data_IF_556717294808
#
_entry.id   IF_556717294808
#
_cell.length_a   1.000
_cell.length_b   1.000
_cell.length_c   1.000
_cell.angle_alpha   90.00
_cell.angle_beta   90.00
_cell.angle_gamma   90.00
#
_symmetry.space_group_name_H-M   'P 1'
#
loop_
_entity.id
_entity.type
_entity.pdbx_description
1 polymer ?
#
# COMPACT_ATOMS: atom_id res chain seq x y z
N UNK A 1 -9.31 9.22 -27.47
CA UNK A 1 -9.52 7.59 -27.24
C UNK A 1 -8.90 8.23 -25.98
N UNK A 2 -9.98 7.14 -24.96
CA UNK A 2 -9.39 6.71 -23.34
C UNK A 2 -9.70 5.04 -23.56
N UNK A 3 -8.51 4.80 -23.62
CA UNK A 3 -8.19 3.18 -23.22
C UNK A 3 -8.36 3.10 -21.66
N UNK A 4 -9.68 2.93 -21.11
CA UNK A 4 -10.32 2.67 -19.65
C UNK A 4 -9.44 1.41 -19.67
N UNK A 5 -8.61 1.00 -18.45
CA UNK A 5 -8.41 0.02 -18.13
C UNK A 5 -9.21 -0.90 -17.21
N UNK A 6 -9.88 -1.42 -17.84
CA UNK A 6 -11.23 -2.72 -16.55
C UNK A 6 -10.47 -3.91 -16.84
N UNK A 7 -9.00 -3.70 -15.85
CA UNK A 7 -9.50 -5.31 -15.32
C UNK A 7 -10.59 -5.97 -15.03
N UNK A 8 -11.10 -6.72 -15.56
CA UNK A 8 -12.11 -7.97 -15.38
C UNK A 8 -10.94 -8.86 -15.27
N UNK A 9 -11.04 -9.80 -14.01
CA UNK A 9 -10.37 -10.85 -14.03
C UNK A 9 -10.66 -12.12 -14.77
N UNK A 10 -10.11 -11.80 -16.18
CA UNK A 10 -10.69 -13.38 -16.61
C UNK A 10 -9.09 -13.83 -17.59
N UNK A 11 -8.69 -14.73 -16.62
CA UNK A 11 -7.51 -15.68 -17.36
C UNK A 11 -6.00 -14.89 -17.15
N UNK A 12 -6.10 -15.15 -15.49
CA UNK A 12 -4.38 -15.18 -15.18
C UNK A 12 -3.89 -16.12 -14.67
N UNK A 13 -2.60 -16.94 -15.88
CA UNK A 13 -2.23 -17.83 -15.14
C UNK A 13 -0.54 -16.67 -13.89
N UNK A 14 -1.17 -17.31 -12.75
CA UNK A 14 -0.41 -17.04 -11.38
C UNK A 14 1.15 -18.22 -11.25
N UNK A 15 2.10 -17.52 -11.84
CA UNK A 15 3.40 -17.78 -11.08
C UNK A 15 3.62 -17.37 -9.52
N UNK A 16 3.39 -18.02 -8.72
CA UNK A 16 3.77 -17.29 -7.18
C UNK A 16 5.52 -18.20 -6.85
N UNK A 17 6.35 -17.00 -7.14
CA UNK A 17 8.46 -16.83 -6.41
C UNK A 17 7.79 -16.05 -5.59
N UNK A 18 7.80 -16.66 -4.29
CA UNK A 18 8.06 -15.87 -3.53
C UNK A 18 7.15 -15.20 -2.70
N UNK A 19 7.09 -13.54 -1.94
CA UNK A 19 6.45 -12.80 -2.15
C UNK A 19 6.07 -11.88 -2.99
N UNK A 20 6.35 -12.42 -4.60
CA UNK A 20 6.39 -11.82 -5.83
C UNK A 20 5.09 -12.56 -6.74
N UNK A 21 3.78 -11.58 -7.01
CA UNK A 21 3.08 -12.19 -7.92
C UNK A 21 2.90 -11.99 -9.49
N UNK A 22 3.49 -12.72 -10.48
CA UNK A 22 3.88 -12.27 -11.61
C UNK A 22 2.31 -12.84 -12.48
N UNK A 23 1.65 -11.89 -12.97
CA UNK A 23 1.04 -11.77 -14.07
C UNK A 23 1.19 -12.19 -15.35
N UNK A 24 1.09 -13.01 -16.28
CA UNK A 24 0.98 -12.31 -17.66
C UNK A 24 -0.41 -12.25 -18.53
N UNK A 25 -0.49 -11.48 -19.29
CA UNK A 25 -1.76 -11.32 -19.82
C UNK A 25 -1.10 -10.82 -21.63
N UNK A 26 -2.16 -11.28 -21.90
CA UNK A 26 -1.95 -11.32 -24.05
C UNK A 26 -2.80 -9.71 -23.76
N UNK A 27 -2.43 -9.02 -24.63
CA UNK A 27 -3.42 -7.97 -25.41
C UNK A 27 -2.23 -7.97 -26.72
N UNK A 28 -3.08 -7.86 -27.75
CA UNK A 28 -2.44 -7.91 -29.28
C UNK A 28 -1.74 -9.03 -30.16
N UNK A 29 -1.53 -9.81 -28.87
CA UNK A 29 -0.59 -11.07 -29.60
C UNK A 29 0.78 -10.64 -28.44
N UNK A 30 1.52 -9.38 -27.75
CA UNK A 30 2.31 -9.45 -27.14
C UNK A 30 2.16 -9.77 -25.29
N UNK A 31 2.93 -11.08 -25.08
CA UNK A 31 2.99 -11.11 -23.62
C UNK A 31 3.22 -9.94 -22.52
N UNK A 32 2.56 -9.42 -22.09
CA UNK A 32 2.43 -8.13 -20.99
C UNK A 32 2.65 -9.07 -19.75
N UNK A 33 3.78 -8.83 -18.76
CA UNK A 33 4.25 -9.12 -17.47
C UNK A 33 4.36 -8.41 -16.87
N UNK A 34 3.16 -8.44 -15.74
CA UNK A 34 3.01 -7.21 -14.68
C UNK A 34 3.51 -8.30 -13.25
N UNK A 35 4.39 -6.91 -12.67
CA UNK A 35 4.70 -7.83 -11.17
C UNK A 35 4.55 -6.95 -10.49
N UNK A 36 3.28 -7.97 -9.06
CA UNK A 36 2.83 -7.24 -8.16
C UNK A 36 4.12 -7.16 -7.07
N UNK A 37 4.34 -6.53 -6.22
CA UNK A 37 5.38 -6.59 -5.12
C UNK A 37 4.68 -5.67 -4.30
N UNK A 38 5.14 -6.69 -2.78
CA UNK A 38 4.53 -5.71 -1.69
C UNK A 38 5.80 -4.89 -1.05
N UNK A 39 5.63 -3.75 -0.62
CA UNK A 39 6.48 -2.65 -0.26
C UNK A 39 7.11 -3.45 0.89
N UNK A 40 6.67 -3.17 1.91
CA UNK A 40 7.01 -3.57 3.45
C UNK A 40 7.32 -5.11 3.81
N UNK A 41 8.26 -5.58 4.32
CA UNK A 41 9.34 -6.63 4.31
C UNK A 41 9.37 -7.78 3.16
N UNK A 42 9.64 -7.13 2.05
CA UNK A 42 9.80 -7.37 0.59
C UNK A 42 10.51 -6.64 -0.12
N UNK A 43 10.79 -5.44 -0.13
CA UNK A 43 11.70 -4.50 -0.78
C UNK A 43 12.11 -3.62 0.35
N UNK A 44 11.56 -3.23 1.66
CA UNK A 44 11.38 -2.17 2.87
C UNK A 44 11.68 -3.44 3.92
N UNK A 45 12.44 -3.23 4.75
CA UNK A 45 12.84 -4.10 5.75
C UNK A 45 12.75 -3.03 6.88
N UNK A 46 12.90 -3.40 8.19
CA UNK A 46 12.47 -2.62 9.56
C UNK A 46 13.38 -3.59 10.32
N UNK A 47 14.83 -3.17 10.06
CA UNK A 47 16.00 -4.05 10.82
C UNK A 47 16.10 -2.56 12.34
N UNK A 48 16.23 -3.42 13.19
CA UNK A 48 17.29 -2.70 13.99
C UNK A 48 18.43 -2.66 13.89
N UNK A 49 18.73 -1.16 13.18
CA UNK A 49 20.07 -1.19 12.80
C UNK A 49 21.80 -1.96 13.78
N UNK A 50 21.70 -2.61 14.65
CA UNK A 50 22.58 -2.91 15.59
C UNK A 50 23.05 -4.20 14.85
N UNK A 51 24.61 -4.21 13.82
CA UNK A 51 25.63 -5.20 13.93
C UNK A 51 25.79 -6.06 12.65
N UNK A 52 24.61 -5.77 11.89
CA UNK A 52 24.68 -6.68 10.21
C UNK A 52 24.96 -6.60 9.33
N UNK A 53 25.56 -5.27 9.17
CA UNK A 53 25.95 -4.67 7.70
C UNK A 53 27.85 -4.51 8.00
N UNK A 54 27.96 -5.74 7.26
CA UNK A 54 28.82 -6.48 6.50
C UNK A 54 29.27 -6.66 5.19
N UNK A 55 27.81 -6.54 4.44
CA UNK A 55 27.59 -6.32 3.39
C UNK A 55 28.32 -5.12 2.69
N UNK A 56 28.77 -5.09 1.30
CA UNK A 56 29.07 -3.82 0.55
C UNK A 56 27.82 -3.40 -0.31
N UNK A 57 26.22 -3.83 0.08
CA UNK A 57 25.82 -3.29 -0.47
C UNK A 57 24.95 -1.67 0.04
N UNK A 58 25.02 -0.43 -0.28
CA UNK A 58 24.75 0.58 0.18
C UNK A 58 23.20 0.93 0.38
N UNK A 59 22.57 0.79 1.77
CA UNK A 59 21.60 1.25 2.31
C UNK A 59 21.15 2.72 2.22
N UNK A 60 19.89 2.51 2.25
CA UNK A 60 19.11 4.36 1.52
C UNK A 60 17.98 3.89 2.99
N UNK A 61 18.05 5.01 4.00
CA UNK A 61 16.95 4.87 4.82
C UNK A 61 15.93 5.92 4.40
N UNK A 62 14.49 5.18 4.96
CA UNK A 62 13.49 5.87 4.52
C UNK A 62 12.73 6.78 5.00
N UNK A 63 12.31 7.57 5.31
CA UNK A 63 11.53 8.85 6.25
C UNK A 63 10.93 7.83 6.88
N UNK A 64 10.53 7.60 8.59
CA UNK A 64 9.75 7.65 9.18
C UNK A 64 8.23 7.70 9.21
N UNK A 65 7.53 6.53 9.54
CA UNK A 65 6.14 6.58 9.64
C UNK A 65 5.78 7.37 10.38
N UNK A 66 4.24 7.64 10.42
CA UNK A 66 3.52 7.81 11.58
C UNK A 66 3.96 7.30 13.20
N UNK A 67 3.99 6.15 13.01
CA UNK A 67 4.67 4.96 14.22
C UNK A 67 6.00 5.46 14.51
N UNK A 68 6.77 6.59 13.83
CA UNK A 68 8.16 6.26 14.10
C UNK A 68 9.05 4.83 13.68
N UNK A 69 8.69 4.33 13.28
CA UNK A 69 9.33 3.11 12.18
C UNK A 69 9.79 3.66 10.96
N UNK A 70 11.53 3.29 11.08
CA UNK A 70 12.14 3.54 9.79
C UNK A 70 12.65 2.68 9.12
N UNK A 71 11.82 2.56 7.49
CA UNK A 71 12.14 1.37 6.60
C UNK A 71 13.48 1.54 6.41
N UNK A 72 14.37 0.50 5.77
CA UNK A 72 15.43 0.85 5.17
C UNK A 72 15.47 0.02 3.35
N UNK A 73 16.06 -0.25 2.42
CA UNK A 73 16.11 -0.46 1.23
C UNK A 73 17.24 -0.61 0.78
N UNK A 74 18.04 -1.87 -0.10
CA UNK A 74 19.14 -1.85 -0.24
C UNK A 74 18.90 -1.25 -1.64
N UNK A 75 20.21 -0.41 -2.39
CA UNK A 75 20.17 0.01 -3.56
C UNK A 75 20.15 -1.14 -4.91
N UNK A 76 20.58 -2.33 -4.57
CA UNK A 76 20.51 -3.42 -5.60
C UNK A 76 19.25 -3.45 -5.42
N UNK A 77 18.11 -4.08 -4.55
CA UNK A 77 16.80 -4.13 -4.63
C UNK A 77 16.25 -2.74 -5.51
N UNK A 78 16.79 -1.63 -5.53
CA UNK A 78 16.28 -0.82 -6.44
C UNK A 78 16.75 -1.10 -7.82
N UNK A 79 17.98 -1.14 -8.06
CA UNK A 79 18.46 -1.98 -9.53
C UNK A 79 17.53 -2.60 -9.94
N UNK A 80 17.22 -4.16 -9.23
CA UNK A 80 16.79 -5.12 -9.83
C UNK A 80 15.43 -4.79 -10.54
N UNK A 81 14.77 -3.91 -9.54
CA UNK A 81 12.93 -3.46 -9.68
C UNK A 81 13.00 -2.54 -11.30
N UNK A 82 14.27 -1.64 -11.57
CA UNK A 82 14.67 -0.80 -12.70
C UNK A 82 14.93 -1.68 -13.58
N UNK A 83 16.18 -3.20 -13.42
CA UNK A 83 16.29 -4.05 -14.63
C UNK A 83 14.81 -5.10 -14.34
N UNK A 84 13.98 -5.17 -13.88
CA UNK A 84 13.26 -5.87 -14.18
C UNK A 84 11.90 -5.34 -15.11
N UNK A 85 12.29 -4.01 -15.09
CA UNK A 85 10.91 -2.45 -16.06
C UNK A 85 11.52 -2.61 -17.29
N UNK A 86 12.94 -2.08 -17.35
CA UNK A 86 14.06 -1.73 -18.95
C UNK A 86 13.89 -3.08 -19.28
N UNK A 87 14.25 -3.90 -18.91
CA UNK A 87 15.26 -5.15 -20.05
C UNK A 87 14.06 -6.44 -19.95
N UNK A 88 13.13 -6.42 -19.26
CA UNK A 88 11.90 -7.07 -19.61
C UNK A 88 10.77 -6.50 -20.35
N UNK A 89 10.89 -5.19 -20.14
CA UNK A 89 9.15 -4.50 -20.58
C UNK A 89 8.45 -5.09 -19.47
N UNK A 90 8.65 -5.19 -18.16
CA UNK A 90 7.32 -5.66 -17.32
C UNK A 90 7.06 -4.66 -16.32
N UNK A 91 5.56 -4.26 -16.36
CA UNK A 91 5.16 -3.53 -15.58
C UNK A 91 5.58 -3.57 -14.28
N UNK A 92 5.71 -2.58 -13.32
CA UNK A 92 6.06 -3.18 -12.02
C UNK A 92 4.56 -1.95 -11.17
N UNK A 93 4.18 -2.95 -10.29
CA UNK A 93 3.13 -1.95 -9.61
C UNK A 93 3.28 -2.61 -7.77
N UNK A 94 3.55 -1.73 -7.24
CA UNK A 94 3.94 -1.26 -5.88
C UNK A 94 2.70 -1.40 -5.05
N UNK A 95 2.42 -2.69 -3.85
CA UNK A 95 1.13 -2.44 -2.83
C UNK A 95 2.24 -2.64 -2.05
N UNK A 96 0.83 -1.96 -0.72
CA UNK A 96 1.46 -1.56 0.67
C UNK A 96 0.22 -1.48 1.23
N UNK A 97 0.56 -1.50 2.85
CA UNK A 97 -0.52 -1.78 3.80
C UNK A 97 -0.46 -0.16 4.54
N UNK A 98 0.73 0.44 3.91
CA UNK A 98 1.42 2.47 4.04
C UNK A 98 -0.71 2.96 4.31
N UNK A 99 0.23 3.88 4.82
CA UNK A 99 -0.80 4.64 4.45
C UNK A 99 -0.68 5.81 3.75
N UNK A 100 -1.66 6.66 2.61
CA UNK A 100 -1.23 7.18 1.64
C UNK A 100 -0.37 8.08 1.87
N UNK A 101 -0.33 8.89 2.95
CA UNK A 101 0.32 10.07 3.47
C UNK A 101 1.98 9.35 3.52
N UNK A 102 2.19 8.28 4.18
CA UNK A 102 3.32 7.36 4.45
C UNK A 102 3.71 7.34 3.16
N UNK A 103 3.33 6.45 1.97
CA UNK A 103 3.55 6.38 0.67
C UNK A 103 4.19 7.02 -0.11
N UNK A 104 3.22 8.34 -0.41
CA UNK A 104 4.02 10.02 -0.57
C UNK A 104 4.78 10.27 -0.38
N UNK A 105 5.37 10.42 1.28
CA UNK A 105 6.64 10.43 1.80
C UNK A 105 7.90 9.91 1.11
N UNK A 106 7.71 8.51 0.94
CA UNK A 106 8.76 7.51 0.42
C UNK A 106 8.46 7.51 -0.90
N UNK A 107 7.80 7.58 -1.73
CA UNK A 107 7.80 7.70 -2.86
C UNK A 107 8.94 8.08 -3.99
N UNK A 108 9.86 8.84 -2.90
CA UNK A 108 11.13 9.27 -3.67
C UNK A 108 12.25 8.49 -3.44
N UNK A 109 12.53 7.55 -2.52
CA UNK A 109 12.69 6.38 -1.95
C UNK A 109 13.15 5.27 -2.40
N UNK A 110 11.92 4.68 -3.19
CA UNK A 110 11.35 3.48 -3.53
C UNK A 110 11.16 3.54 -5.18
N UNK A 111 11.22 2.30 -5.79
CA UNK A 111 11.26 2.44 -7.31
C UNK A 111 10.11 2.85 -7.76
N UNK A 112 10.58 3.59 -9.12
CA UNK A 112 9.77 4.07 -10.19
C UNK A 112 9.33 2.69 -10.45
N UNK A 113 7.62 2.67 -10.25
CA UNK A 113 6.50 1.68 -10.51
C UNK A 113 5.67 2.81 -11.80
N UNK A 114 4.93 1.62 -11.97
CA UNK A 114 3.97 1.73 -13.40
C UNK A 114 2.09 2.05 -12.43
N UNK A 115 2.12 1.46 -11.08
CA UNK A 115 1.00 2.05 -10.84
C UNK A 115 1.36 1.73 -8.94
N UNK A 116 0.74 2.78 -8.08
CA UNK A 116 1.34 2.56 -6.33
C UNK A 116 -0.24 2.46 -6.08
N UNK A 117 -0.31 1.39 -4.87
CA UNK A 117 -1.66 1.27 -4.03
C UNK A 117 -0.93 0.90 -2.74
N UNK A 118 -1.95 2.07 -2.22
CA UNK A 118 -1.57 2.22 -0.69
C UNK A 118 -2.81 1.43 0.21
N UNK A 119 -2.73 1.67 1.49
CA UNK A 119 -3.86 1.29 2.65
C UNK A 119 -4.63 0.05 1.89
N UNK A 120 -3.77 -1.04 1.77
CA UNK A 120 -3.96 -2.23 1.26
C UNK A 120 -4.62 -2.40 0.00
N UNK A 121 -4.41 -1.62 -1.09
CA UNK A 121 -5.10 -1.68 -2.55
C UNK A 121 -6.64 -0.57 -2.65
N UNK A 122 -6.86 -0.03 -1.71
CA UNK A 122 -7.93 1.02 -1.29
C UNK A 122 -7.60 1.86 -2.32
N UNK A 123 -5.92 2.55 -2.45
CA UNK A 123 -6.18 3.74 -3.16
C UNK A 123 -4.87 3.70 -4.13
N UNK A 124 -5.39 4.22 -5.05
CA UNK A 124 -4.86 3.74 -6.47
C UNK A 124 -4.16 4.65 -7.09
N UNK A 125 -2.68 5.17 -7.27
CA UNK A 125 -2.08 5.96 -7.77
C UNK A 125 -1.14 5.83 -9.16
N UNK A 126 -1.26 6.73 -10.24
CA UNK A 126 -0.24 6.01 -11.60
C UNK A 126 0.28 7.45 -11.75
N UNK A 127 1.93 7.55 -11.99
CA UNK A 127 2.75 8.06 -12.48
C UNK A 127 2.46 9.23 -13.73
N UNK A 128 2.63 10.32 -14.00
CA UNK A 128 2.11 11.44 -14.40
C UNK A 128 3.59 11.67 -14.89
N UNK A 129 3.57 11.73 -16.57
CA UNK A 129 5.00 12.11 -17.48
C UNK A 129 4.77 13.67 -17.55
N UNK A 130 5.47 13.92 -16.97
CA UNK A 130 5.71 15.77 -16.60
C UNK A 130 6.13 16.51 -17.81
N UNK A 131 7.04 15.71 -18.58
CA UNK A 131 7.27 16.16 -20.41
C UNK A 131 5.74 16.38 -21.25
N UNK A 132 4.80 15.83 -20.64
CA UNK A 132 3.44 15.46 -21.72
C UNK A 132 2.49 16.40 -20.92
N UNK A 133 2.61 16.56 -19.77
CA UNK A 133 1.38 17.02 -18.82
C UNK A 133 2.22 18.55 -18.46
N UNK A 134 2.61 19.16 -19.10
CA UNK A 134 3.43 20.60 -18.69
C UNK A 134 2.63 21.18 -17.44
N UNK A 135 0.92 21.36 -17.77
CA UNK A 135 0.23 22.29 -16.79
C UNK A 135 -0.09 21.25 -15.77
N UNK A 136 1.02 20.19 -15.22
CA UNK A 136 0.52 19.18 -13.82
C UNK A 136 0.66 20.04 -12.65
N UNK A 137 -0.28 20.00 -11.84
CA UNK A 137 -0.38 21.23 -10.72
C UNK A 137 -0.08 20.13 -9.14
N UNK A 138 -0.45 18.59 -9.41
CA UNK A 138 -0.60 17.84 -8.29
C UNK A 138 0.82 17.20 -7.65
N UNK A 139 1.05 16.91 -7.11
CA UNK A 139 2.16 15.79 -6.12
C UNK A 139 3.32 15.80 -7.72
N UNK A 140 4.58 16.04 -6.94
CA UNK A 140 5.50 16.43 -7.99
C UNK A 140 7.04 15.11 -7.12
N UNK A 141 7.19 13.89 -7.11
CA UNK A 141 8.08 13.28 -6.55
C UNK A 141 9.31 13.30 -7.58
N UNK A 142 10.27 13.72 -6.43
CA UNK A 142 11.32 13.33 -6.93
C UNK A 142 12.57 12.38 -6.44
N UNK A 143 12.68 11.83 -6.77
CA UNK A 143 13.70 10.19 -6.92
C UNK A 143 14.66 10.78 -6.09
N UNK A 144 15.23 9.79 -4.73
CA UNK A 144 16.72 10.65 -4.28
C UNK A 144 17.24 9.21 -5.14
N UNK A 145 18.47 10.34 -5.36
CA UNK A 145 19.83 9.70 -5.83
C UNK A 145 20.36 8.48 -5.19
N UNK A 146 21.24 7.87 -5.91
CA UNK A 146 21.67 6.07 -5.70
C UNK A 146 22.99 5.90 -6.49
N UNK A 147 23.96 4.74 -6.23
CA UNK A 147 24.90 5.04 -7.43
C UNK A 147 24.13 3.71 -8.26
N UNK A 148 24.84 3.84 -9.55
CA UNK A 148 24.08 2.78 -10.68
C UNK A 148 22.79 3.33 -11.13
N UNK A 149 21.58 4.40 -10.71
CA UNK A 149 21.08 4.70 -11.58
C UNK A 149 20.92 5.20 -12.31
N UNK A 150 19.83 4.85 -13.46
CA UNK A 150 19.85 6.00 -14.49
C UNK A 150 18.87 7.29 -14.84
N UNK A 151 19.86 8.01 -15.35
CA UNK A 151 18.79 9.94 -15.64
C UNK A 151 17.57 9.10 -15.57
N UNK A 152 17.30 8.34 -16.43
CA UNK A 152 15.48 7.52 -17.18
C UNK A 152 14.63 7.67 -15.77
N UNK A 153 15.45 6.80 -14.75
CA UNK A 153 14.59 6.49 -13.71
C UNK A 153 14.56 7.35 -12.33
N UNK A 154 15.71 8.12 -12.52
CA UNK A 154 15.87 9.35 -11.43
C UNK A 154 15.05 10.73 -12.18
N UNK A 155 14.33 10.99 -13.50
CA UNK A 155 13.94 11.71 -14.09
C UNK A 155 12.22 11.38 -12.79
N UNK A 156 11.77 13.41 -12.24
CA UNK A 156 10.86 13.55 -11.66
C UNK A 156 9.64 13.10 -12.10
N UNK A 157 8.58 12.32 -11.79
CA UNK A 157 7.05 12.85 -12.42
C UNK A 157 6.07 13.27 -11.15
N UNK A 158 5.03 12.81 -11.92
CA UNK A 158 3.51 13.24 -11.08
C UNK A 158 3.08 12.17 -10.44
N UNK A 159 2.20 12.33 -9.57
CA UNK A 159 1.27 11.39 -8.97
C UNK A 159 0.03 11.38 -8.86
N UNK A 160 -1.03 10.67 -9.65
CA UNK A 160 -2.33 11.06 -9.87
C UNK A 160 -3.12 9.76 -9.55
N UNK A 161 -4.16 9.79 -8.38
CA UNK A 161 -4.96 8.93 -7.72
C UNK A 161 -5.61 8.76 -8.89
N UNK A 162 -6.24 7.38 -8.83
CA UNK A 162 -7.56 6.96 -9.65
C UNK A 162 -8.76 7.26 -8.84
N UNK A 163 -9.55 7.90 -9.32
CA UNK A 163 -10.81 8.97 -9.20
C UNK A 163 -11.94 7.51 -9.69
N UNK A 164 -11.69 6.40 -10.49
CA UNK A 164 -13.13 5.97 -10.89
C UNK A 164 -12.39 4.99 -9.30
N UNK A 165 -11.78 4.19 -9.44
CA UNK A 165 -11.45 3.68 -8.01
C UNK A 165 -11.49 3.95 -6.39
N UNK A 166 -11.40 4.96 -6.31
CA UNK A 166 -11.94 6.09 -4.79
C UNK A 166 -13.11 6.10 -5.01
N UNK A 167 -14.36 6.46 -6.35
CA UNK A 167 -15.43 5.99 -5.94
C UNK A 167 -15.84 4.55 -5.66
N UNK A 168 -15.22 3.80 -6.20
CA UNK A 168 -15.73 2.61 -5.57
C UNK A 168 -15.48 1.84 -4.66
N UNK A 169 -14.85 2.99 -3.63
CA UNK A 169 -14.06 2.29 -2.05
C UNK A 169 -15.36 3.74 -1.76
N UNK A 170 -15.52 4.53 -1.53
CA UNK A 170 -16.42 5.42 -1.19
C UNK A 170 -18.10 5.07 -1.56
N UNK A 171 -18.45 4.04 -1.69
CA UNK A 171 -19.44 3.17 -1.65
C UNK A 171 -19.39 3.01 -0.10
N UNK A 172 -21.28 2.77 -0.38
CA UNK A 172 -21.49 2.50 1.45
C UNK A 172 -21.14 1.03 1.80
N UNK A 173 -20.98 0.11 0.72
CA UNK A 173 -20.92 -1.12 1.21
C UNK A 173 -18.90 -1.75 1.37
N UNK A 174 -18.93 -0.54 0.75
CA UNK A 174 -16.78 -0.32 1.11
C UNK A 174 -16.43 0.27 2.34
N UNK A 175 -15.53 1.68 2.56
CA UNK A 175 -15.73 2.39 3.40
C UNK A 175 -16.64 3.38 3.25
N UNK A 176 -17.38 4.04 2.31
CA UNK A 176 -18.59 4.98 2.27
C UNK A 176 -17.70 6.53 2.21
N UNK A 177 -18.34 7.64 2.55
CA UNK A 177 -17.79 8.82 1.92
C UNK A 177 -16.29 8.69 2.77
N UNK A 178 -15.22 9.71 1.59
CA UNK A 178 -13.72 10.12 2.09
C UNK A 178 -13.66 10.16 3.14
N UNK A 179 -12.69 8.95 3.80
CA UNK A 179 -12.77 8.65 5.48
C UNK A 179 -11.52 9.98 5.88
N UNK A 180 -10.80 10.76 5.01
CA UNK A 180 -10.48 11.76 5.58
C UNK A 180 -11.06 13.30 6.53
N UNK A 181 -11.56 12.71 6.71
CA UNK A 181 -12.08 13.72 8.38
C UNK A 181 -10.85 14.44 9.17
N UNK A 182 -11.31 15.73 8.39
CA UNK A 182 -10.29 16.78 8.69
C UNK A 182 -9.87 16.73 10.68
N UNK A 183 -8.59 16.76 10.30
CA UNK A 183 -8.22 16.73 12.37
C UNK A 183 -9.00 18.22 12.99
N UNK A 184 -10.25 18.01 13.13
CA UNK A 184 -10.46 19.06 14.36
C UNK A 184 -10.36 18.00 15.96
N UNK A 185 -9.22 18.85 16.70
CA UNK A 185 -8.79 17.73 17.59
C UNK A 185 -9.58 17.23 18.68
N UNK A 186 -10.84 17.88 18.90
CA UNK A 186 -11.25 17.18 19.71
C UNK A 186 -12.90 16.93 19.36
N UNK A 187 -13.30 15.67 18.35
CA UNK A 187 -14.18 14.76 18.02
C UNK A 187 -13.69 13.93 18.06
N UNK A 188 -14.84 12.66 18.68
CA UNK A 188 -14.76 11.26 17.90
C UNK A 188 -15.06 11.44 16.45
N UNK A 189 -13.75 11.46 15.62
CA UNK A 189 -13.59 11.21 14.54
C UNK A 189 -13.98 9.98 13.87
N UNK A 190 -14.22 8.57 14.28
CA UNK A 190 -14.38 7.28 14.21
C UNK A 190 -15.86 7.48 13.64
N UNK A 191 -16.92 8.14 15.02
CA UNK A 191 -18.28 8.45 14.68
C UNK A 191 -19.34 9.08 13.11
N UNK A 192 -18.05 10.20 12.90
CA UNK A 192 -18.45 10.95 11.92
C UNK A 192 -18.32 10.11 10.60
N UNK A 193 -17.72 9.06 10.93
CA UNK A 193 -17.31 7.94 9.42
C UNK A 193 -18.36 7.23 9.30
N UNK A 194 -19.06 6.69 7.55
CA UNK A 194 -20.28 6.09 7.41
C UNK A 194 -19.24 4.87 6.47
N UNK A 195 -20.41 3.85 6.48
CA UNK A 195 -20.07 3.00 5.75
C UNK A 195 -19.50 1.28 6.30
N UNK A 196 -19.66 0.19 5.27
CA UNK A 196 -19.46 -0.57 6.33
C UNK A 196 -18.21 -1.25 7.22
N UNK A 197 -16.75 -0.92 6.16
CA UNK A 197 -15.75 -0.57 7.05
C UNK A 197 -15.78 0.13 8.45
N UNK A 198 -16.54 1.36 8.54
CA UNK A 198 -16.21 2.25 9.51
C UNK A 198 -17.49 1.57 10.49
N UNK A 199 -18.32 1.10 10.52
CA UNK A 199 -19.35 0.51 11.18
C UNK A 199 -18.95 -1.03 11.95
N UNK A 200 -17.75 -1.49 11.25
CA UNK A 200 -16.76 -2.95 11.65
C UNK A 200 -16.03 -2.33 12.88
N UNK A 201 -15.38 -1.46 12.35
CA UNK A 201 -14.40 -0.82 13.11
C UNK A 201 -15.47 -0.40 14.85
N UNK A 202 -16.07 0.70 14.55
CA UNK A 202 -17.09 0.61 15.75
C UNK A 202 -17.57 -0.75 16.71
N UNK A 203 -17.77 -1.39 15.83
CA UNK A 203 -18.49 -2.96 16.48
C UNK A 203 -16.89 -3.64 17.20
N UNK A 204 -15.77 -3.23 16.84
CA UNK A 204 -14.56 -3.39 17.67
C UNK A 204 -14.38 -3.05 18.53
N UNK A 205 -14.60 -1.62 18.55
CA UNK A 205 -14.12 -0.60 19.68
C UNK A 205 -14.92 -0.54 20.73
N UNK A 206 -16.38 -0.81 20.19
CA UNK A 206 -17.28 -1.28 21.40
C UNK A 206 -17.05 -2.93 22.28
N UNK A 207 -16.25 -3.54 21.62
CA UNK A 207 -15.74 -4.84 22.11
C UNK A 207 -14.23 -4.68 23.27
N UNK A 208 -14.18 -3.30 23.13
CA UNK A 208 -12.59 -2.80 23.55
C UNK A 208 -11.36 -2.85 22.88
N UNK A 209 -11.30 -2.78 21.86
CA UNK A 209 -10.29 -3.32 21.05
C UNK A 209 -9.91 -1.28 20.54
N UNK A 210 -8.51 -1.30 20.77
CA UNK A 210 -7.90 0.00 20.30
C UNK A 210 -7.91 0.08 18.79
N UNK A 211 -8.37 0.62 18.29
CA UNK A 211 -8.24 1.01 16.81
C UNK A 211 -7.25 1.90 16.16
N UNK A 212 -6.61 1.85 14.92
CA UNK A 212 -5.66 3.07 13.96
C UNK A 212 -6.37 3.20 12.79
N UNK A 213 -7.32 4.10 12.87
CA UNK A 213 -7.77 4.74 12.10
C UNK A 213 -6.70 5.97 11.20
N UNK A 214 -6.22 6.69 11.89
CA UNK A 214 -5.83 7.84 11.73
C UNK A 214 -4.94 8.29 10.47
N UNK A 215 -5.57 8.47 9.15
CA UNK A 215 -4.49 8.80 7.94
C UNK A 215 -5.22 7.90 6.82
N UNK A 216 -6.02 6.77 7.55
CA UNK A 216 -6.19 5.83 6.41
C UNK A 216 -7.92 6.54 5.99
N UNK A 217 -8.20 6.55 4.99
CA UNK A 217 -9.08 6.70 4.00
C UNK A 217 -10.10 5.29 3.69
N UNK A 218 -9.57 4.03 3.91
CA UNK A 218 -10.24 3.31 3.43
C UNK A 218 -9.82 1.73 4.13
N UNK A 219 -9.06 2.02 5.13
CA UNK A 219 -8.62 1.25 6.04
C UNK A 219 -8.28 1.30 6.81
N UNK A 220 -8.18 0.27 8.56
CA UNK A 220 -8.29 0.64 9.75
C UNK A 220 -7.22 -0.73 10.29
N UNK A 221 -6.30 -0.27 11.22
CA UNK A 221 -5.57 -1.06 11.92
C UNK A 221 -5.66 -1.78 12.72
N UNK A 222 -5.64 -2.44 13.25
CA UNK A 222 -5.82 -3.56 14.95
C UNK A 222 -4.43 -3.87 15.34
N UNK A 223 -3.49 -3.29 15.91
CA UNK A 223 -2.29 -3.97 16.66
C UNK A 223 -2.33 -4.29 17.75
N UNK A 224 -1.55 -5.40 17.91
CA UNK A 224 -1.67 -6.48 18.94
C UNK A 224 -0.77 -5.81 20.25
N UNK A 225 0.07 -5.22 20.21
CA UNK A 225 1.00 -4.16 21.31
C UNK A 225 0.22 -2.79 21.60
N UNK A 226 -0.55 -2.34 20.83
CA UNK A 226 -1.43 -1.52 21.19
C UNK A 226 -2.79 -1.46 22.09
N UNK A 227 -3.12 -3.32 22.16
CA UNK A 227 -3.66 -3.33 23.37
C UNK A 227 -3.42 -3.98 24.58
N UNK A 228 -4.15 -3.22 25.30
CA UNK A 228 -3.72 -3.29 26.94
C UNK A 228 -3.81 -4.05 27.44
N UNK A 229 -2.97 -4.57 28.51
CA UNK A 229 -2.73 -5.77 28.91
C UNK A 229 -3.23 -6.34 29.69
N UNK A 230 -4.45 -5.97 29.93
CA UNK A 230 -5.61 -7.30 31.07
C UNK A 230 -5.82 -8.06 30.09
N UNK A 231 -5.40 -9.81 31.10
CA UNK A 231 -5.18 -10.69 30.96
C UNK A 231 -6.12 -11.81 29.95
N UNK A 232 -6.90 -10.92 29.25
CA UNK A 232 -8.29 -11.69 28.15
C UNK A 232 -8.43 -11.19 27.11
N UNK A 233 -7.21 -10.28 26.84
CA UNK A 233 -6.96 -9.51 25.31
C UNK A 233 -5.90 -9.76 24.49
N UNK A 234 -4.98 -11.08 24.81
CA UNK A 234 -4.04 -11.62 24.07
C UNK A 234 -5.21 -12.58 22.99
N UNK A 235 -5.79 -13.62 24.03
CA UNK A 235 -7.20 -14.52 23.54
C UNK A 235 -8.24 -13.58 22.58
N UNK A 236 -8.46 -12.81 22.96
CA UNK A 236 -9.10 -12.04 22.01
C UNK A 236 -8.69 -11.38 20.60
N UNK A 237 -7.41 -10.72 20.78
CA UNK A 237 -6.76 -10.54 19.46
C UNK A 237 -6.88 -12.10 18.64
N UNK A 238 -6.11 -13.31 19.19
CA UNK A 238 -6.51 -14.70 18.79
C UNK A 238 -7.15 -15.02 18.04
N UNK A 239 -8.80 -14.91 18.97
CA UNK A 239 -9.91 -15.00 18.23
C UNK A 239 -9.95 -14.29 17.11
N UNK A 240 -9.82 -12.79 17.08
CA UNK A 240 -10.01 -12.11 16.33
C UNK A 240 -9.43 -12.18 15.22
N UNK A 241 -7.93 -12.58 15.01
CA UNK A 241 -6.89 -13.02 13.84
C UNK A 241 -7.83 -14.55 13.59
N UNK A 242 -8.39 -15.19 14.00
CA UNK A 242 -9.10 -16.27 13.42
C UNK A 242 -10.67 -16.06 12.84
N UNK A 243 -11.02 -15.35 13.27
CA UNK A 243 -12.40 -14.75 12.76
C UNK A 243 -12.71 -14.36 11.27
N UNK A 244 -13.69 -14.33 10.21
CA UNK A 244 -13.14 -13.71 9.43
C UNK A 244 -14.25 -12.48 9.43
N UNK A 245 -13.97 -11.26 8.81
CA UNK A 245 -14.26 -9.88 8.35
C UNK A 245 -15.51 -10.29 8.05
N UNK A 246 -16.47 -8.96 8.18
CA UNK A 246 -17.98 -9.46 7.37
C UNK A 246 -17.79 -9.30 6.10
N UNK A 247 -19.21 -9.82 5.77
CA UNK A 247 -19.41 -9.87 3.93
C UNK A 247 -19.15 -8.75 3.37
N UNK A 248 -18.43 -8.40 2.21
CA UNK A 248 -17.77 -7.00 1.56
C UNK A 248 -16.78 -6.18 2.56
N UNK A 249 -16.17 -7.21 3.44
CA UNK A 249 -14.75 -6.70 3.68
C UNK A 249 -13.82 -7.82 3.82
N UNK A 250 -12.69 -7.60 3.60
CA UNK A 250 -11.78 -8.41 3.95
C UNK A 250 -10.59 -7.81 4.96
N UNK A 251 -9.09 -8.86 5.30
CA UNK A 251 -8.38 -8.48 6.33
C UNK A 251 -6.95 -9.06 6.05
N UNK A 252 -5.76 -8.62 6.11
CA UNK A 252 -4.40 -9.13 6.32
C UNK A 252 -3.99 -8.83 7.87
N UNK A 253 -2.64 -9.97 7.78
CA UNK A 253 -1.86 -9.93 9.17
C UNK A 253 -0.70 -9.24 8.70
N UNK A 254 0.05 -8.40 9.29
CA UNK A 254 1.11 -8.02 8.51
C UNK A 254 2.09 -7.35 10.42
N UNK A 255 3.27 -7.97 10.57
CA UNK A 255 3.89 -6.85 11.95
C UNK A 255 3.22 -6.73 12.93
N UNK A 256 2.24 -8.15 13.18
CA UNK A 256 1.68 -8.43 14.19
C UNK A 256 0.08 -7.38 14.49
N UNK A 257 -0.46 -6.72 13.17
CA UNK A 257 -1.50 -6.27 12.93
C UNK A 257 -1.93 -6.51 12.01
N UNK A 258 -3.35 -6.57 12.38
CA UNK A 258 -4.63 -7.15 11.30
C UNK A 258 -5.25 -5.16 10.93
N UNK A 259 -5.12 -5.63 9.38
CA UNK A 259 -5.66 -4.18 8.66
C UNK A 259 -6.99 -4.84 7.83
N UNK A 260 -8.12 -4.42 8.39
CA UNK A 260 -9.23 -4.21 7.82
C UNK A 260 -9.60 -3.13 6.54
N UNK A 261 -10.14 -3.78 5.08
CA UNK A 261 -10.45 -2.67 4.36
C UNK A 261 -11.96 -3.70 3.42
N UNK A 262 -12.34 -2.40 2.56
CA UNK A 262 -13.01 -3.64 1.56
C UNK A 262 -12.48 -4.22 0.71
N UNK A 263 -13.31 -5.82 0.83
CA UNK A 263 -13.06 -6.35 -0.30
C UNK A 263 -12.39 -6.18 -1.50
N UNK A 264 -13.53 -5.60 -1.99
CA UNK A 264 -12.65 -5.22 -3.36
C UNK A 264 -10.80 -4.53 -3.60
N UNK A 265 -10.84 -4.60 -2.24
CA UNK A 265 -9.03 -3.69 -2.06
C UNK A 265 -7.97 -5.11 -2.48
N UNK A 266 -7.12 -5.12 -3.54
CA UNK A 266 -6.34 -6.20 -3.65
C UNK A 266 -5.30 -6.94 -2.66
N UNK A 267 -5.45 -6.67 -1.48
CA UNK A 267 -4.25 -7.32 -0.79
C UNK A 267 -4.60 -8.57 0.35
N UNK A 268 -5.47 -9.32 -0.24
CA UNK A 268 -5.92 -10.76 0.28
C UNK A 268 -4.33 -11.11 0.29
N UNK A 269 -4.26 -11.76 1.31
CA UNK A 269 -3.26 -12.83 1.48
C UNK A 269 -3.44 -14.49 1.78
N UNK A 270 -3.44 -14.84 0.81
CA UNK A 270 -4.06 -16.63 0.96
C UNK A 270 -2.88 -17.07 1.51
#
# INVERSE_FOLDING_TARGET
>A
MKTGWYCTLLGFLVFLLGSHTIFASMDGGRLFKIVFSDVDGTLVHYDDISESASSNSEIIQLPPSSTGMRGIISTDTLRLCHKLRSSHGSKLVLVSGMRTTTLLKRLPFLPRADAYASEAGSRVFYPVNLAKEASYQGTIIRPERYDGVSDSDLASFGIKEDMEWRAKMELRNAAGGDGYVQRDRDVDVLSRRSGLLWDHARRLESKGFVIDFHGYAACFRVNRKQQKEDQTKGEAFDALLKSSPPEGLACSVNLGCIDFYPEASGKKNW
#
